data_IF_156895202700
#
_entry.id   IF_156895202700
#
_cell.length_a   1.000
_cell.length_b   1.000
_cell.length_c   1.000
_cell.angle_alpha   90.00
_cell.angle_beta   90.00
_cell.angle_gamma   90.00
#
_symmetry.space_group_name_H-M   'P 1'
#
loop_
_entity.id
_entity.type
_entity.pdbx_description
1 polymer ?
#
# COMPACT_ATOMS: atom_id res chain seq x y z
N UNK A 1 9.34 3.35 8.44
CA UNK A 1 9.67 2.25 8.72
C UNK A 1 11.37 1.65 7.84
N UNK A 2 11.81 0.57 8.29
CA UNK A 2 13.25 0.25 7.81
C UNK A 2 13.25 -1.01 7.70
N UNK A 3 13.88 -1.68 7.02
CA UNK A 3 13.88 -3.34 6.87
C UNK A 3 14.37 -4.08 8.00
N UNK A 4 14.73 -4.95 8.15
CA UNK A 4 14.86 -5.83 9.41
C UNK A 4 13.89 -5.09 10.81
N UNK A 5 13.05 -4.21 10.95
CA UNK A 5 12.24 -4.17 11.99
C UNK A 5 11.40 -5.26 12.40
N UNK A 6 11.55 -5.65 13.69
CA UNK A 6 11.18 -6.63 14.62
C UNK A 6 9.50 -6.50 15.12
N UNK A 7 8.61 -7.05 15.17
CA UNK A 7 7.46 -6.52 15.03
C UNK A 7 7.25 -8.07 16.73
N UNK A 8 6.59 -7.19 17.78
CA UNK A 8 6.36 -8.15 18.92
C UNK A 8 4.70 -8.06 19.25
N UNK A 9 4.63 -8.97 20.40
CA UNK A 9 2.98 -8.50 20.59
C UNK A 9 1.88 -9.94 20.07
N UNK A 10 0.92 -9.18 19.92
CA UNK A 10 -0.22 -9.44 18.76
C UNK A 10 -0.06 -8.08 17.57
N UNK A 11 1.07 -7.69 17.33
CA UNK A 11 0.95 -6.98 16.13
C UNK A 11 0.55 -8.04 14.56
N UNK A 12 -0.35 -7.70 13.78
CA UNK A 12 -0.91 -8.46 12.77
C UNK A 12 0.30 -8.83 11.94
N UNK A 13 1.21 -7.68 12.12
CA UNK A 13 2.85 -7.38 10.86
C UNK A 13 3.36 -8.78 11.38
N UNK A 14 3.31 -9.51 11.78
CA UNK A 14 3.97 -10.69 12.40
C UNK A 14 4.08 -11.85 11.76
N UNK A 15 2.67 -11.54 10.79
CA UNK A 15 2.42 -12.85 10.09
C UNK A 15 1.78 -12.77 8.93
N UNK A 16 1.45 -11.19 8.39
CA UNK A 16 1.52 -10.93 7.38
C UNK A 16 2.55 -10.54 6.49
N UNK A 17 2.41 -11.58 4.97
CA UNK A 17 3.63 -11.94 4.37
C UNK A 17 4.33 -10.81 3.77
N UNK A 18 4.06 -9.81 3.90
CA UNK A 18 4.34 -8.42 3.36
C UNK A 18 5.60 -7.89 4.53
N UNK A 19 5.46 -8.56 5.28
CA UNK A 19 6.79 -8.17 6.59
C UNK A 19 7.25 -8.73 7.23
N UNK A 20 7.75 -10.39 5.84
CA UNK A 20 8.45 -11.24 5.91
C UNK A 20 9.42 -11.20 4.80
N UNK A 21 10.68 -11.44 5.55
CA UNK A 21 11.83 -12.00 4.47
C UNK A 21 12.39 -12.73 3.35
N UNK A 22 12.43 -12.08 2.28
CA UNK A 22 13.01 -10.79 2.09
C UNK A 22 11.76 -10.19 1.66
N UNK A 23 10.79 -10.58 1.09
CA UNK A 23 9.77 -9.49 0.41
C UNK A 23 9.58 -8.43 1.24
N UNK A 24 9.89 -7.97 2.87
CA UNK A 24 9.11 -6.88 3.41
C UNK A 24 10.76 -5.86 2.89
N UNK A 25 11.94 -6.46 2.63
CA UNK A 25 13.09 -5.54 2.19
C UNK A 25 12.97 -4.98 0.81
N UNK A 26 12.03 -5.70 0.15
CA UNK A 26 11.91 -5.38 -1.63
C UNK A 26 10.68 -3.88 -1.56
N UNK A 27 9.93 -4.67 -0.35
CA UNK A 27 8.83 -3.46 -0.25
C UNK A 27 8.75 -1.98 0.61
N UNK A 28 10.00 -2.36 1.29
CA UNK A 28 10.79 -1.34 1.96
C UNK A 28 11.38 -0.09 0.68
N UNK A 29 11.95 -0.78 -0.10
CA UNK A 29 12.83 -0.31 -1.19
C UNK A 29 12.05 0.01 -1.89
N UNK A 30 10.64 -0.14 -2.37
CA UNK A 30 9.73 0.46 -3.39
C UNK A 30 9.35 1.59 -2.92
N UNK A 31 8.62 1.27 -1.56
CA UNK A 31 8.47 2.70 -1.01
C UNK A 31 9.20 4.26 -0.94
N UNK A 32 10.88 3.64 -1.09
CA UNK A 32 11.80 4.40 -0.92
C UNK A 32 11.85 5.23 -2.07
N UNK A 33 11.63 4.41 -3.28
CA UNK A 33 11.90 4.97 -4.67
C UNK A 33 10.64 5.26 -4.90
N UNK A 34 9.20 5.08 -4.18
CA UNK A 34 7.90 5.72 -4.69
C UNK A 34 7.85 7.31 -4.26
N UNK A 35 8.52 6.99 -2.82
CA UNK A 35 8.79 8.39 -2.42
C UNK A 35 9.76 9.82 -2.68
N UNK A 36 10.56 9.03 -3.50
CA UNK A 36 11.54 10.42 -4.44
C UNK A 36 10.78 10.75 -5.24
N UNK A 37 10.02 9.84 -6.32
CA UNK A 37 9.38 9.79 -7.46
C UNK A 37 8.28 10.69 -6.67
N UNK A 38 7.71 11.00 -5.61
CA UNK A 38 6.39 11.74 -5.38
C UNK A 38 6.74 12.89 -4.90
N UNK A 39 7.85 13.17 -4.06
CA UNK A 39 8.37 14.34 -4.38
C UNK A 39 9.22 15.10 -5.30
N UNK A 40 9.59 14.48 -6.29
CA UNK A 40 10.70 14.87 -7.61
C UNK A 40 9.36 15.71 -8.65
N UNK A 41 8.21 14.56 -8.76
CA UNK A 41 7.19 15.06 -9.88
C UNK A 41 6.03 15.69 -9.03
N UNK A 42 5.30 15.95 -7.74
CA UNK A 42 4.41 16.58 -7.59
C UNK A 42 4.68 17.22 -5.73
N UNK A 43 5.90 17.40 -5.71
CA UNK A 43 6.23 17.15 -4.40
C UNK A 43 5.40 17.42 -3.06
N UNK A 44 5.46 15.99 -3.39
CA UNK A 44 4.23 15.20 -2.09
C UNK A 44 5.13 14.10 -1.34
N UNK A 45 4.44 13.57 -0.34
CA UNK A 45 4.97 12.57 0.42
C UNK A 45 4.45 11.47 -0.23
N UNK A 46 4.82 10.39 0.00
CA UNK A 46 4.34 8.66 -0.04
C UNK A 46 2.84 8.68 0.00
N UNK A 47 2.79 8.75 1.30
CA UNK A 47 1.32 8.46 1.53
C UNK A 47 0.18 9.54 0.86
N UNK A 48 0.72 10.63 0.75
CA UNK A 48 0.40 11.34 -0.70
C UNK A 48 -0.65 10.75 -1.58
N UNK A 49 0.69 10.17 -2.33
CA UNK A 49 0.72 9.58 -3.43
C UNK A 49 -0.10 8.37 -3.24
N UNK A 50 0.02 7.25 -2.54
CA UNK A 50 -0.61 6.09 -2.14
C UNK A 50 -2.27 6.64 -2.15
N UNK A 51 -2.59 7.43 -1.64
CA UNK A 51 -4.33 8.23 -1.35
C UNK A 51 -4.74 8.31 -2.94
N UNK A 52 -3.63 9.10 -2.94
CA UNK A 52 -4.54 9.80 -4.84
C UNK A 52 -4.31 8.67 -5.65
N UNK A 53 -3.00 7.94 -5.75
CA UNK A 53 -3.23 6.35 -6.73
C UNK A 53 -4.47 5.47 -6.46
N UNK A 54 -5.16 5.61 -5.05
CA UNK A 54 -6.57 5.01 -4.89
C UNK A 54 -7.56 5.65 -5.53
N UNK A 55 -7.60 6.92 -5.55
CA UNK A 55 -8.50 7.66 -5.84
C UNK A 55 -8.62 7.63 -7.39
N UNK A 56 -7.21 8.06 -8.19
CA UNK A 56 -7.49 8.11 -9.41
C UNK A 56 -7.61 6.46 -10.05
N UNK A 57 -7.88 5.35 -9.67
CA UNK A 57 -8.55 4.02 -9.74
C UNK A 57 -10.25 4.18 -10.00
N UNK A 58 -10.62 5.33 -9.33
CA UNK A 58 -12.19 5.60 -9.93
C UNK A 58 -12.78 4.66 -8.22
N UNK A 59 -12.30 4.82 -7.37
CA UNK A 59 -13.28 4.23 -6.13
C UNK A 59 -13.40 5.47 -5.74
N UNK A 60 -14.40 5.37 -4.53
CA UNK A 60 -15.65 6.05 -4.31
C UNK A 60 -14.70 6.95 -2.64
N UNK A 61 -14.12 6.03 -2.25
CA UNK A 61 -13.34 6.26 -0.49
C UNK A 61 -12.85 5.53 -0.45
N UNK A 62 -11.95 6.61 0.09
CA UNK A 62 -10.41 5.50 0.77
C UNK A 62 -10.58 6.04 1.92
N UNK A 63 -10.13 4.91 2.81
CA UNK A 63 -10.25 4.93 4.20
C UNK A 63 -8.20 5.23 4.87
N UNK A 64 -8.80 5.53 5.62
CA UNK A 64 -6.93 6.59 6.14
C UNK A 64 -6.70 5.91 7.59
N UNK A 65 -6.22 5.19 8.39
CA UNK A 65 -6.23 4.90 9.52
C UNK A 65 -4.87 5.67 10.34
N UNK A 66 -5.31 6.39 11.33
CA UNK A 66 -4.30 7.08 11.54
C UNK A 66 -4.62 6.50 13.35
N UNK A 67 -3.31 6.57 13.95
CA UNK A 67 -2.94 6.25 15.88
C UNK A 67 -2.78 8.18 16.46
N UNK A 68 -2.45 8.93 15.72
CA UNK A 68 -2.10 9.74 16.24
C UNK A 68 -2.49 10.76 15.11
N UNK A 69 -3.16 12.33 15.70
CA UNK A 69 -3.54 13.34 15.14
C UNK A 69 -3.17 13.80 13.89
N UNK A 70 -1.65 13.72 14.03
CA UNK A 70 -0.55 14.59 13.16
C UNK A 70 -0.55 13.56 11.86
N UNK A 71 -1.07 12.66 12.14
CA UNK A 71 -1.27 11.52 10.89
C UNK A 71 -2.02 11.91 9.88
N UNK A 72 -2.98 12.73 10.34
CA UNK A 72 -4.49 12.87 9.51
C UNK A 72 -4.34 14.41 8.86
N UNK A 73 -3.18 15.38 9.44
CA UNK A 73 -3.00 16.63 8.91
C UNK A 73 -2.92 17.02 7.45
N UNK A 74 -2.05 16.24 6.83
CA UNK A 74 -1.89 16.09 5.38
C UNK A 74 -2.82 15.90 4.47
N UNK A 75 -3.86 15.60 5.30
CA UNK A 75 -4.98 15.05 4.26
C UNK A 75 -5.75 15.82 2.98
N UNK A 76 -5.87 17.26 3.25
CA UNK A 76 -6.02 18.39 2.13
C UNK A 76 -5.07 17.73 1.30
N UNK A 77 -3.57 17.47 1.73
CA UNK A 77 -2.38 17.43 0.36
C UNK A 77 -2.43 16.35 -0.63
N UNK A 78 -4.09 15.50 -0.57
CA UNK A 78 -4.31 14.25 -1.56
C UNK A 78 -5.41 15.44 -2.13
N UNK A 79 -5.86 16.59 -2.37
CA UNK A 79 -6.92 17.24 -3.12
C UNK A 79 -6.00 18.20 -3.85
N UNK A 80 -6.78 18.22 -5.46
CA UNK A 80 -6.31 19.46 -6.30
C UNK A 80 -5.51 18.75 -7.32
N UNK A 81 -5.06 17.65 -7.33
CA UNK A 81 -3.77 17.53 -8.44
C UNK A 81 -4.13 15.89 -8.87
N UNK A 82 -3.76 14.75 -9.93
CA UNK A 82 -3.74 13.87 -9.96
C UNK A 82 -2.83 13.02 -11.00
N UNK A 83 -2.07 11.77 -10.71
CA UNK A 83 -1.26 11.56 -11.45
C UNK A 83 -1.15 10.82 -12.82
N UNK A 84 -0.33 11.45 -13.11
CA UNK A 84 -0.54 11.75 -15.00
C UNK A 84 -0.26 10.20 -15.27
N UNK A 85 -0.32 9.89 -16.62
CA UNK A 85 -0.49 8.56 -17.40
C UNK A 85 1.41 8.05 -16.97
N UNK A 86 2.13 9.06 -17.35
CA UNK A 86 3.96 9.06 -17.15
C UNK A 86 3.85 8.39 -16.01
N UNK A 87 3.68 9.12 -14.93
CA UNK A 87 4.01 8.73 -13.77
C UNK A 87 3.47 7.76 -13.03
N UNK A 88 2.38 6.97 -13.55
CA UNK A 88 1.42 5.77 -13.15
C UNK A 88 2.94 4.84 -13.91
N UNK A 89 2.57 4.90 -15.38
CA UNK A 89 3.78 3.71 -15.85
C UNK A 89 5.25 4.13 -15.40
N UNK A 90 5.57 4.91 -14.48
CA UNK A 90 6.67 4.62 -13.54
C UNK A 90 6.68 4.08 -12.30
N UNK A 91 5.56 4.57 -11.92
CA UNK A 91 5.03 3.33 -10.49
C UNK A 91 5.23 2.15 -11.05
N UNK A 92 3.97 1.74 -11.98
CA UNK A 92 4.23 0.21 -12.38
C UNK A 92 5.74 -0.45 -12.25
N UNK A 93 6.73 0.76 -13.23
CA UNK A 93 7.86 -0.13 -13.29
C UNK A 93 8.88 -0.80 -11.70
N UNK A 94 8.93 0.90 -10.84
CA UNK A 94 9.27 0.68 -9.85
C UNK A 94 8.95 -0.61 -8.98
N UNK A 95 7.47 -0.89 -8.77
CA UNK A 95 6.97 -1.93 -8.04
C UNK A 95 7.50 -3.53 -8.69
N UNK A 96 7.66 -3.40 -10.15
CA UNK A 96 7.79 -4.71 -11.06
C UNK A 96 9.41 -4.47 -10.70
N UNK A 97 10.20 -3.80 -10.88
CA UNK A 97 11.64 -4.06 -10.98
C UNK A 97 11.98 -3.97 -9.17
N UNK A 98 11.30 -4.26 -8.60
CA UNK A 98 11.71 -4.11 -6.76
C UNK A 98 11.09 -5.02 -6.09
N UNK A 99 9.81 -5.22 -6.23
CA UNK A 99 8.81 -6.74 -5.51
C UNK A 99 8.95 -7.65 -6.74
N UNK A 100 9.68 -9.13 -6.24
CA UNK A 100 9.70 -10.22 -6.84
C UNK A 100 8.38 -11.02 -7.21
N UNK A 101 8.04 -10.80 -5.59
CA UNK A 101 6.41 -11.83 -5.42
C UNK A 101 5.78 -10.94 -4.48
N UNK A 102 4.99 -9.96 -5.13
CA UNK A 102 4.05 -9.32 -4.61
C UNK A 102 2.53 -10.15 -3.79
N UNK A 103 2.38 -9.68 -2.76
CA UNK A 103 0.81 -10.50 -2.07
C UNK A 103 0.27 -9.91 -2.81
N UNK A 104 -0.72 -11.01 -3.10
CA UNK A 104 -1.78 -10.67 -3.94
C UNK A 104 -3.57 -10.22 -3.02
N UNK A 105 -4.33 -9.85 -3.65
CA UNK A 105 -5.30 -9.27 -2.49
C UNK A 105 -6.18 -10.68 -1.40
N UNK A 106 -5.80 -11.60 -1.76
CA UNK A 106 -6.53 -12.97 -1.31
C UNK A 106 -6.24 -12.72 0.19
N UNK A 107 -5.09 -12.23 0.78
CA UNK A 107 -4.61 -12.28 2.26
C UNK A 107 -5.37 -12.07 3.16
N UNK A 108 -6.08 -10.64 2.46
CA UNK A 108 -6.86 -9.84 3.53
C UNK A 108 -8.75 -9.83 2.80
N UNK A 109 -8.70 -11.30 1.94
CA UNK A 109 -9.99 -10.99 1.53
C UNK A 109 -10.77 -11.95 2.71
N UNK A 110 -12.52 -11.50 2.40
CA UNK A 110 -13.25 -12.22 3.65
C UNK A 110 -13.42 -13.99 3.11
N UNK A 111 -13.41 -14.59 3.67
CA UNK A 111 -13.67 -16.42 2.82
C UNK A 111 -14.81 -16.72 1.98
N UNK A 112 -14.89 -16.86 1.25
CA UNK A 112 -15.37 -16.72 0.27
C UNK A 112 -16.92 -17.43 0.80
N UNK A 113 -18.28 -17.20 0.37
CA UNK A 113 -19.69 -17.84 0.69
C UNK A 113 -19.75 -19.34 0.06
N UNK A 114 -19.08 -19.68 -0.69
CA UNK A 114 -19.18 -20.78 -1.44
C UNK A 114 -19.24 -22.12 -0.86
N UNK A 115 -18.55 -22.36 0.87
CA UNK A 115 -18.17 -23.53 1.41
C UNK A 115 -19.72 -24.02 2.02
N UNK A 116 -20.91 -23.34 2.47
CA UNK A 116 -22.08 -23.74 3.17
C UNK A 116 -22.81 -24.53 2.32
N UNK A 117 -22.96 -24.30 0.94
CA UNK A 117 -23.98 -25.15 0.17
C UNK A 117 -24.44 -26.24 -0.10
N UNK A 118 -23.13 -27.31 0.47
CA UNK A 118 -22.96 -28.84 -0.10
C UNK A 118 -23.75 -29.54 1.16
N UNK A 119 -23.91 -29.13 2.09
CA UNK A 119 -23.89 -29.93 3.64
C UNK A 119 -25.05 -29.98 4.37
N UNK A 120 -26.13 -30.26 3.93
CA UNK A 120 -27.66 -31.09 3.84
C UNK A 120 -27.83 -31.41 2.83
N UNK A 121 -27.62 -33.01 2.72
CA UNK A 121 -28.30 -34.30 2.61
C UNK A 121 -28.13 -35.02 3.40
#
# INVERSE_FOLDING_TARGET
MKAGTIFSGDDLRRTDPKFIEPRFAQYVAAVQKLDRLAQQRFGKRIIHLAVRWMLDQGITTALWGARHPEQLQPVDEVIGWSIDASAKAEIDRILQETVADPVGPEFMAPPSRRAEANSSK
#
